data_IF_136973555627
#
_entry.id   IF_136973555627
#
_cell.length_a   1.000
_cell.length_b   1.000
_cell.length_c   1.000
_cell.angle_alpha   90.00
_cell.angle_beta   90.00
_cell.angle_gamma   90.00
#
_symmetry.space_group_name_H-M   'P 1'
#
loop_
_entity.id
_entity.type
_entity.pdbx_description
1 polymer ?
#
# COMPACT_ATOMS: atom_id res chain seq x y z
N UNK A 1 18.41 9.49 4.28
CA UNK A 1 17.32 8.48 4.09
C UNK A 1 15.57 9.54 3.86
N UNK A 2 15.00 9.77 3.28
CA UNK A 2 14.04 10.44 2.89
C UNK A 2 12.59 9.78 3.23
N UNK A 3 12.53 10.12 5.02
CA UNK A 3 10.77 9.94 5.21
C UNK A 3 9.51 10.08 4.38
N UNK A 4 9.10 9.00 3.95
CA UNK A 4 7.37 9.00 3.52
C UNK A 4 6.27 9.51 4.79
N UNK A 5 5.77 10.82 4.03
CA UNK A 5 4.96 11.18 5.01
C UNK A 5 3.59 10.36 5.67
N UNK A 6 3.90 10.78 6.75
CA UNK A 6 3.09 9.87 8.00
C UNK A 6 1.48 9.41 7.43
N UNK A 7 1.06 8.25 7.54
CA UNK A 7 0.31 8.41 6.72
C UNK A 7 -1.49 8.60 7.79
N UNK A 8 -1.89 9.69 7.20
CA UNK A 8 -3.24 10.58 7.41
C UNK A 8 -4.41 9.90 7.51
N UNK A 9 -4.54 8.61 7.94
CA UNK A 9 -5.80 8.25 8.25
C UNK A 9 -6.51 9.18 9.36
N UNK A 10 -7.21 10.06 8.89
CA UNK A 10 -8.70 11.10 9.88
C UNK A 10 -9.62 10.17 9.22
N UNK A 11 -9.97 9.20 10.20
CA UNK A 11 -11.10 8.38 10.52
C UNK A 11 -11.59 9.73 11.55
N UNK A 12 -12.46 10.44 11.08
CA UNK A 12 -13.13 10.84 12.04
C UNK A 12 -14.45 10.25 13.12
N UNK A 13 -14.46 10.27 14.20
CA UNK A 13 -15.17 9.27 14.59
C UNK A 13 -16.76 9.62 14.66
N UNK A 14 -17.71 8.26 14.84
CA UNK A 14 -18.35 8.51 15.47
C UNK A 14 -18.09 8.59 16.75
N UNK A 15 -18.91 9.05 17.34
CA UNK A 15 -18.88 9.83 19.20
C UNK A 15 -18.89 8.63 19.67
N UNK A 16 -17.22 8.11 20.35
CA UNK A 16 -17.02 7.77 21.82
C UNK A 16 -16.70 8.17 22.79
N UNK A 17 -16.75 8.62 24.14
CA UNK A 17 -17.07 9.24 25.27
C UNK A 17 -15.45 9.63 25.67
N UNK A 18 -14.69 10.66 26.21
CA UNK A 18 -13.83 11.29 26.06
C UNK A 18 -13.00 10.55 27.36
N UNK A 19 -11.93 9.61 27.44
CA UNK A 19 -11.36 9.24 28.40
C UNK A 19 -9.43 9.91 27.91
N UNK A 20 -9.47 10.74 28.79
CA UNK A 20 -7.87 11.45 28.81
C UNK A 20 -6.99 10.76 27.80
N UNK A 21 -6.38 10.75 26.64
CA UNK A 21 -4.94 10.27 26.01
C UNK A 21 -3.82 11.28 26.52
N UNK A 22 -3.31 10.19 26.91
CA UNK A 22 -1.69 11.31 27.22
C UNK A 22 -0.88 10.60 26.13
N UNK A 23 -0.30 11.36 25.59
CA UNK A 23 0.90 11.64 24.54
C UNK A 23 1.68 11.17 24.23
N UNK A 24 1.70 9.80 23.71
CA UNK A 24 2.66 8.79 23.55
C UNK A 24 2.13 8.16 22.27
N UNK A 25 3.31 7.86 21.68
CA UNK A 25 4.03 7.42 20.65
C UNK A 25 2.52 6.51 20.17
N UNK A 26 2.10 6.67 18.68
CA UNK A 26 1.20 5.87 18.07
C UNK A 26 1.91 5.25 17.46
N UNK A 27 2.62 3.77 17.42
CA UNK A 27 3.30 2.95 17.21
C UNK A 27 2.19 2.06 16.99
N UNK A 28 1.31 2.68 16.10
CA UNK A 28 0.72 0.85 15.66
C UNK A 28 1.14 -0.56 15.66
N UNK A 29 0.64 -1.16 16.69
CA UNK A 29 0.81 -2.43 16.96
C UNK A 29 1.63 -3.24 15.47
N UNK A 30 2.70 -3.76 15.67
CA UNK A 30 3.02 -4.61 14.57
C UNK A 30 2.65 -6.24 14.89
N UNK A 31 1.40 -6.83 14.43
CA UNK A 31 0.69 -7.51 14.84
C UNK A 31 1.75 -9.08 14.50
N UNK A 32 2.63 -9.36 14.82
CA UNK A 32 3.46 -10.38 15.41
C UNK A 32 2.35 -11.75 15.27
N UNK A 33 1.85 -12.17 14.25
CA UNK A 33 0.95 -13.16 14.29
C UNK A 33 2.09 -15.00 14.48
N UNK A 34 1.62 -15.58 14.98
CA UNK A 34 2.19 -16.92 14.66
C UNK A 34 2.09 -18.08 13.35
N UNK A 35 2.00 -17.23 12.55
CA UNK A 35 1.99 -17.69 10.76
C UNK A 35 3.24 -17.48 10.42
N UNK A 36 4.29 -16.64 11.23
CA UNK A 36 5.89 -16.44 10.44
C UNK A 36 5.28 -15.39 9.48
N UNK A 37 4.39 -14.32 9.84
CA UNK A 37 4.46 -13.39 8.95
C UNK A 37 4.22 -11.86 9.87
N UNK A 38 4.98 -10.74 9.21
CA UNK A 38 4.93 -9.38 9.68
C UNK A 38 3.86 -8.90 8.87
N UNK A 39 2.86 -7.65 9.27
CA UNK A 39 2.59 -6.63 8.35
C UNK A 39 2.91 -5.25 8.84
N UNK A 40 3.20 -4.78 8.25
CA UNK A 40 3.33 -3.46 8.18
C UNK A 40 3.00 -2.36 7.17
N UNK A 41 2.77 -1.30 7.12
CA UNK A 41 3.54 0.07 6.62
C UNK A 41 4.28 0.81 5.90
N UNK A 42 4.86 0.39 5.10
CA UNK A 42 6.33 0.84 4.15
C UNK A 42 6.24 2.57 5.19
N UNK A 43 7.61 2.91 5.79
CA UNK A 43 7.64 4.32 6.23
C UNK A 43 9.43 5.05 5.40
N UNK A 44 9.47 4.15 4.68
CA UNK A 44 10.48 4.22 3.92
C UNK A 44 10.81 4.39 2.76
N UNK A 45 11.24 5.04 1.52
CA UNK A 45 11.72 4.65 0.29
C UNK A 45 12.08 3.49 0.02
N UNK A 46 13.11 2.69 0.90
CA UNK A 46 13.83 1.38 0.71
C UNK A 46 12.46 0.50 0.75
N UNK A 47 11.47 0.09 1.78
CA UNK A 47 10.96 -0.36 1.75
C UNK A 47 9.60 -0.25 0.52
N UNK A 48 9.32 0.97 0.01
CA UNK A 48 8.57 1.06 -1.16
C UNK A 48 9.33 0.26 -2.51
N UNK A 49 10.27 0.44 -2.39
CA UNK A 49 11.25 -0.02 -3.20
C UNK A 49 11.11 -1.62 -3.75
N UNK A 50 11.33 -1.98 -2.26
CA UNK A 50 10.68 -3.66 -2.17
C UNK A 50 9.52 -4.17 -2.50
N UNK A 51 8.61 -3.40 -2.06
CA UNK A 51 7.40 -3.69 -3.28
C UNK A 51 7.00 -3.67 -4.49
N UNK A 52 7.53 -2.14 -4.80
CA UNK A 52 8.05 -2.15 -6.33
C UNK A 52 9.04 -3.20 -7.05
N UNK A 53 9.68 -3.99 -6.69
CA UNK A 53 10.68 -5.32 -6.63
C UNK A 53 9.80 -6.35 -7.10
N UNK A 54 8.96 -6.90 -5.65
CA UNK A 54 8.16 -8.05 -5.76
C UNK A 54 7.12 -7.31 -6.80
N UNK A 55 6.49 -6.85 -6.98
CA UNK A 55 5.44 -5.94 -8.26
C UNK A 55 5.89 -6.76 -9.81
N UNK A 56 7.50 -6.13 -9.97
CA UNK A 56 7.99 -5.76 -11.04
C UNK A 56 8.17 -7.45 -11.38
N UNK A 57 8.75 -8.50 -10.71
CA UNK A 57 8.42 -9.76 -10.85
C UNK A 57 7.67 -10.55 -10.80
N UNK A 58 6.83 -10.33 -10.33
CA UNK A 58 5.13 -11.17 -10.29
C UNK A 58 4.71 -10.53 -12.22
N UNK A 59 4.10 -9.20 -11.78
CA UNK A 59 3.67 -8.60 -13.02
C UNK A 59 4.10 -8.59 -14.24
N UNK A 60 5.65 -8.06 -14.12
CA UNK A 60 6.28 -8.18 -15.42
C UNK A 60 6.65 -9.61 -15.82
N UNK A 61 7.36 -10.64 -14.52
CA UNK A 61 7.79 -11.37 -15.16
C UNK A 61 7.45 -12.54 -15.02
N UNK A 62 6.37 -12.89 -14.10
CA UNK A 62 5.20 -14.31 -14.33
C UNK A 62 4.02 -14.16 -15.04
N UNK A 63 3.46 -12.76 -14.96
CA UNK A 63 2.00 -12.38 -15.66
C UNK A 63 2.53 -12.09 -17.25
N UNK A 64 3.23 -11.12 -17.66
CA UNK A 64 4.18 -10.64 -18.34
C UNK A 64 3.75 -9.03 -19.03
N UNK A 65 2.84 -8.72 -18.12
CA UNK A 65 2.71 -6.92 -17.87
C UNK A 65 3.69 -6.72 -18.60
N UNK A 66 3.20 -5.55 -19.61
CA UNK A 66 3.83 -4.29 -20.13
C UNK A 66 3.95 -3.30 -18.41
N UNK A 67 5.38 -2.64 -18.26
CA UNK A 67 5.00 -1.96 -17.29
C UNK A 67 5.92 -0.93 -17.39
N UNK A 68 5.94 0.42 -17.56
CA UNK A 68 6.53 1.51 -17.54
C UNK A 68 8.04 1.18 -17.09
N UNK A 69 9.16 1.54 -18.16
CA UNK A 69 10.44 1.20 -18.25
C UNK A 69 11.09 2.46 -17.13
N UNK A 70 10.90 2.72 -15.97
CA UNK A 70 11.17 4.12 -15.32
C UNK A 70 12.32 3.67 -14.86
N UNK A 71 12.63 2.42 -14.08
CA UNK A 71 13.62 2.04 -13.14
C UNK A 71 13.85 0.29 -13.86
N UNK A 72 14.73 -0.16 -13.89
CA UNK A 72 15.06 -1.50 -14.54
C UNK A 72 14.58 -2.48 -13.11
N UNK A 73 13.42 -3.47 -13.21
CA UNK A 73 13.38 -4.38 -12.29
C UNK A 73 12.65 -3.69 -11.28
N UNK A 74 11.72 -2.97 -11.36
CA UNK A 74 10.97 -1.90 -10.44
C UNK A 74 9.74 -1.52 -11.30
N UNK A 75 8.51 -1.80 -10.72
CA UNK A 75 6.91 -1.53 -11.13
C UNK A 75 6.84 -0.01 -10.14
N UNK A 76 7.08 1.16 -11.12
CA UNK A 76 6.78 2.35 -10.89
C UNK A 76 6.16 2.92 -11.82
N UNK A 77 4.94 3.69 -11.34
CA UNK A 77 4.02 4.69 -11.38
C UNK A 77 3.96 6.34 -10.54
N UNK A 78 2.79 6.67 -11.60
CA UNK A 78 3.08 8.11 -10.98
C UNK A 78 1.75 8.03 -9.52
N UNK A 79 1.28 6.89 -9.26
CA UNK A 79 0.71 7.22 -8.02
C UNK A 79 1.98 6.09 -7.02
N UNK A 80 2.56 5.81 -6.96
CA UNK A 80 3.01 5.63 -5.66
C UNK A 80 4.00 6.61 -4.54
N UNK A 81 4.22 7.49 -5.64
CA UNK A 81 4.73 8.75 -4.46
C UNK A 81 3.27 9.18 -3.52
N UNK A 82 2.41 8.84 -3.50
CA UNK A 82 1.12 9.29 -3.28
C UNK A 82 0.54 8.41 -2.32
N UNK A 83 0.38 6.74 -2.82
CA UNK A 83 -0.02 5.54 -2.14
C UNK A 83 0.68 5.40 -0.88
N UNK A 84 -0.04 4.87 -0.31
CA UNK A 84 0.62 3.81 1.03
C UNK A 84 1.03 2.43 0.47
N UNK A 85 1.90 2.10 1.04
CA UNK A 85 2.18 0.90 0.24
C UNK A 85 2.18 -0.32 1.59
N UNK A 86 1.43 -1.24 1.81
CA UNK A 86 1.24 -2.46 2.55
C UNK A 86 1.87 -3.22 2.15
N UNK A 87 3.11 -3.89 3.11
CA UNK A 87 4.06 -4.93 3.42
C UNK A 87 3.90 -6.20 3.87
N UNK A 88 4.01 -7.11 3.53
CA UNK A 88 4.11 -8.18 4.07
C UNK A 88 5.14 -9.26 4.01
N UNK A 89 5.69 -9.51 4.99
CA UNK A 89 7.39 -9.79 4.97
C UNK A 89 7.28 -11.50 6.10
N UNK A 90 8.30 -11.86 5.70
CA UNK A 90 8.40 -13.43 6.26
C UNK A 90 9.17 -12.79 7.33
N UNK A 91 8.95 -13.01 8.52
CA UNK A 91 9.93 -13.13 9.41
C UNK A 91 11.13 -13.68 9.42
N UNK A 92 11.30 -14.94 8.97
CA UNK A 92 12.63 -15.55 9.24
C UNK A 92 13.57 -15.03 8.32
N UNK A 93 12.89 -14.83 6.70
CA UNK A 93 13.77 -14.32 5.64
C UNK A 93 14.05 -12.95 5.34
N UNK A 94 12.73 -11.75 6.04
CA UNK A 94 13.22 -10.94 6.33
C UNK A 94 12.43 -10.06 4.96
N UNK A 95 12.31 -11.08 3.78
CA UNK A 95 11.81 -10.64 2.48
C UNK A 95 10.24 -10.25 2.15
N UNK A 96 10.19 -9.34 1.33
CA UNK A 96 8.63 -8.89 1.34
C UNK A 96 8.12 -9.78 0.20
N UNK A 97 7.22 -10.82 0.83
CA UNK A 97 6.56 -11.84 0.67
C UNK A 97 5.23 -11.21 -0.37
N UNK A 98 4.52 -9.97 -0.09
CA UNK A 98 3.08 -9.77 -0.41
C UNK A 98 3.25 -8.01 -0.09
N UNK A 99 2.35 -7.65 -0.98
CA UNK A 99 2.09 -6.01 -0.92
C UNK A 99 0.68 -5.82 -1.39
N UNK A 100 0.05 -4.43 -1.12
CA UNK A 100 -0.61 -4.07 -1.89
C UNK A 100 -0.60 -2.16 -1.73
N UNK A 101 -1.02 -1.55 -2.38
CA UNK A 101 -1.02 0.05 -2.57
C UNK A 101 -2.14 0.40 -2.28
N UNK A 102 -2.40 1.61 -1.26
CA UNK A 102 -3.94 2.33 -0.91
C UNK A 102 -3.58 3.73 -1.11
N UNK A 103 -4.66 4.31 -1.88
CA UNK A 103 -4.74 5.50 -2.71
C UNK A 103 -6.21 6.44 -1.80
N UNK A 104 -6.02 7.24 -0.66
CA UNK A 104 -7.03 7.67 -0.21
C UNK A 104 -7.62 8.86 -1.07
N UNK A 105 -8.95 9.17 -0.74
CA UNK A 105 -9.26 10.71 -1.02
C UNK A 105 -8.41 11.69 -1.30
N UNK A 106 -7.81 11.93 -0.10
CA UNK A 106 -7.08 13.18 0.21
C UNK A 106 -5.70 13.09 -0.87
N UNK A 107 -5.18 11.67 -0.83
CA UNK A 107 -4.18 11.50 -1.79
C UNK A 107 -4.68 11.61 -3.33
N UNK A 108 -5.75 10.93 -3.68
CA UNK A 108 -6.05 10.67 -4.98
C UNK A 108 -6.46 12.46 -5.86
N UNK A 109 -6.92 13.58 -4.88
CA UNK A 109 -6.68 14.60 -4.98
C UNK A 109 -5.74 15.54 -5.07
N UNK A 110 -4.67 15.44 -4.42
CA UNK A 110 -3.25 15.96 -4.74
C UNK A 110 -2.48 14.66 -6.21
N UNK A 111 -2.81 14.26 -6.62
CA UNK A 111 -2.44 13.38 -7.83
C UNK A 111 -3.00 13.78 -8.83
N UNK A 112 -4.68 14.13 -8.43
CA UNK A 112 -5.85 14.42 -9.31
C UNK A 112 -6.08 13.77 -9.76
N UNK A 113 -6.34 12.18 -9.50
CA UNK A 113 -7.12 10.95 -10.07
C UNK A 113 -7.54 9.97 -9.29
N UNK A 114 -8.12 8.88 -9.01
CA UNK A 114 -8.14 7.60 -8.69
C UNK A 114 -6.71 6.84 -10.35
N UNK A 115 -6.20 6.07 -9.85
CA UNK A 115 -5.82 5.12 -10.73
C UNK A 115 -6.89 4.17 -11.60
N UNK A 116 -8.12 4.29 -11.33
CA UNK A 116 -9.12 3.25 -11.76
C UNK A 116 -9.42 4.57 -13.20
N UNK A 117 -9.65 5.70 -12.53
CA UNK A 117 -9.88 6.43 -13.56
C UNK A 117 -9.37 6.78 -15.02
N UNK A 118 -7.99 6.00 -15.16
CA UNK A 118 -7.11 6.03 -16.14
C UNK A 118 -7.51 4.52 -17.14
N UNK A 119 -8.01 3.69 -16.48
CA UNK A 119 -9.07 2.31 -17.18
C UNK A 119 -10.48 2.53 -17.29
N UNK A 120 -11.28 3.01 -16.39
CA UNK A 120 -12.53 2.87 -16.69
C UNK A 120 -13.00 4.35 -16.47
N UNK A 121 -14.15 4.51 -16.89
CA UNK A 121 -14.91 5.51 -16.71
C UNK A 121 -15.90 5.42 -15.22
N UNK A 122 -15.49 6.30 -14.35
CA UNK A 122 -15.97 6.58 -12.77
C UNK A 122 -17.16 7.25 -12.59
N UNK A 123 -17.66 8.03 -13.88
CA UNK A 123 -18.73 9.10 -13.60
C UNK A 123 -19.98 8.84 -12.75
N UNK A 124 -20.25 7.57 -12.63
CA UNK A 124 -21.08 7.39 -11.99
C UNK A 124 -21.15 7.18 -10.63
N UNK A 125 -19.91 7.05 -9.94
CA UNK A 125 -19.14 7.33 -8.55
C UNK A 125 -18.89 8.38 -7.81
N UNK A 126 -18.99 9.70 -8.90
CA UNK A 126 -18.16 10.85 -8.42
C UNK A 126 -18.73 11.55 -7.28
N UNK A 127 -20.26 11.14 -6.88
CA UNK A 127 -20.35 11.18 -5.32
C UNK A 127 -20.07 10.59 -3.89
N UNK A 128 -19.18 9.59 -4.39
CA UNK A 128 -18.76 8.78 -3.46
C UNK A 128 -17.23 8.86 -3.40
N UNK A 129 -16.57 9.55 -4.49
CA UNK A 129 -15.38 9.75 -4.69
C UNK A 129 -15.06 10.22 -3.28
N UNK A 130 -14.94 11.35 -2.53
CA UNK A 130 -14.58 11.51 -1.22
C UNK A 130 -14.85 10.98 0.04
N UNK A 131 -15.58 9.38 -0.19
CA UNK A 131 -15.37 8.68 1.09
C UNK A 131 -14.79 6.79 0.36
N UNK A 132 -14.14 7.28 -1.34
CA UNK A 132 -13.26 6.14 -1.71
C UNK A 132 -12.28 6.30 -1.78
N UNK A 133 -12.23 4.71 -1.00
CA UNK A 133 -10.07 4.23 -1.27
C UNK A 133 -9.91 3.13 -2.34
N UNK A 134 -9.10 3.46 -2.87
CA UNK A 134 -8.72 2.70 -4.06
C UNK A 134 -7.66 2.00 -3.08
N UNK A 135 -7.31 0.24 -3.94
CA UNK A 135 -6.86 -0.82 -3.37
C UNK A 135 -6.31 -1.08 -4.52
N UNK A 136 -4.98 -1.10 -4.79
CA UNK A 136 -4.14 -1.57 -6.13
C UNK A 136 -2.88 -2.42 -6.03
N UNK A 137 -2.45 -2.46 -6.93
CA UNK A 137 -0.82 -3.42 -6.83
C UNK A 137 -1.17 -4.59 -5.99
N UNK A 138 -1.79 -5.25 -6.07
CA UNK A 138 -2.37 -6.22 -5.04
C UNK A 138 -1.50 -7.82 -5.52
N UNK A 139 -0.22 -8.07 -5.45
CA UNK A 139 0.05 -9.43 -5.46
C UNK A 139 1.08 -9.78 -4.08
N UNK A 140 1.29 -11.41 -4.30
CA UNK A 140 2.12 -12.30 -3.72
C UNK A 140 2.71 -13.22 -4.08
N UNK A 141 4.00 -13.28 -3.18
CA UNK A 141 5.50 -13.91 -4.27
C UNK A 141 4.63 -15.56 -4.31
N UNK A 142 5.03 -16.06 -5.49
CA UNK A 142 4.49 -17.41 -5.95
C UNK A 142 4.41 -18.55 -4.78
N UNK A 143 5.63 -18.70 -3.78
CA UNK A 143 5.93 -19.85 -3.16
C UNK A 143 4.90 -19.63 -1.52
N UNK A 144 4.05 -18.48 -1.47
CA UNK A 144 3.35 -18.40 -0.03
C UNK A 144 2.06 -17.93 -0.88
N UNK A 145 1.51 -18.00 -2.30
CA UNK A 145 0.52 -18.36 -2.58
C UNK A 145 -0.39 -19.23 -1.80
N UNK A 146 -0.24 -20.76 -1.55
CA UNK A 146 -1.01 -21.85 -1.18
C UNK A 146 -0.96 -21.66 0.81
N UNK A 147 -0.08 -21.02 1.13
CA UNK A 147 -0.11 -20.92 3.09
C UNK A 147 -1.02 -20.40 3.34
N UNK A 148 -2.10 -19.49 2.89
CA UNK A 148 -3.32 -18.41 3.89
C UNK A 148 -2.08 -16.98 4.55
N UNK A 149 -1.81 -16.57 3.47
CA UNK A 149 -1.18 -14.84 3.24
C UNK A 149 -2.29 -14.14 2.64
#
# INVERSE_FOLDING_TARGET
MKELPTPTLDLSPLSLPRGSLHPGSLQAPVQQDKSGIEVSWARHLDEVREAQRLRYDIFAGEMGARLPKTEPGHDIDLFDDYCEHLLVRDTATRQVIGTYRLLTPAQAKRVGSFYSDTEFDLTRLRLLRGSMVELGRSCVHADHRHGGV
#
